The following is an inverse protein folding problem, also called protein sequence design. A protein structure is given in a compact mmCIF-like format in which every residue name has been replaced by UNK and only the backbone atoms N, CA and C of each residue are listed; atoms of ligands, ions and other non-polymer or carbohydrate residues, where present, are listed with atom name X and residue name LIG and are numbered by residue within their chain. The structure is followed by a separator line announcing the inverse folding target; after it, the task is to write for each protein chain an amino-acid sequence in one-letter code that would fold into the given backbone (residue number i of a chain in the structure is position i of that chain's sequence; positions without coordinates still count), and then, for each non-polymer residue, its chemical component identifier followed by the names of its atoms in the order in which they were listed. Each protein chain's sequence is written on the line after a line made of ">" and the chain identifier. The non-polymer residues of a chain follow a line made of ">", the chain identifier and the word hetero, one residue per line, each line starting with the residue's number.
data_IF_725782897773
#
_entry.id   IF_725782897773
#
_cell.length_a   1.000
_cell.length_b   1.000
_cell.length_c   1.000
_cell.angle_alpha   90.00
_cell.angle_beta   90.00
_cell.angle_gamma   90.00
#
_symmetry.space_group_name_H-M   'P 1'
#
loop_
_entity.id
_entity.type
_entity.pdbx_description
1 polymer ?
#
# COMPACT_ATOMS: atom_id res chain seq x y z
N UNK A 1 -5.07 -41.62 57.89
CA UNK A 1 -4.64 -40.20 56.70
C UNK A 1 -3.86 -41.14 55.67
N UNK A 2 -4.61 -40.87 54.37
CA UNK A 2 -4.20 -42.09 53.10
C UNK A 2 -3.59 -40.39 52.09
N UNK A 3 -2.25 -40.75 51.82
CA UNK A 3 -1.42 -40.18 51.09
C UNK A 3 -2.10 -40.67 49.46
N UNK A 4 -3.16 -39.32 49.20
CA UNK A 4 -3.25 -39.46 47.73
C UNK A 4 -1.76 -39.85 46.73
N UNK A 5 -0.84 -40.62 45.79
CA UNK A 5 -0.21 -40.07 44.75
C UNK A 5 -0.39 -39.66 43.70
N UNK A 6 -0.27 -38.51 43.27
CA UNK A 6 -0.55 -37.81 41.75
C UNK A 6 0.10 -38.50 41.11
N UNK A 7 -0.68 -39.06 39.94
CA UNK A 7 -0.01 -39.67 38.87
C UNK A 7 0.67 -38.85 37.49
N UNK A 8 1.80 -38.62 37.94
CA UNK A 8 2.23 -37.71 37.08
C UNK A 8 3.09 -38.58 35.77
N UNK A 9 2.31 -38.44 34.84
CA UNK A 9 2.23 -38.81 33.10
C UNK A 9 2.62 -37.68 32.75
N UNK A 10 4.46 -38.78 32.58
CA UNK A 10 5.52 -37.89 31.60
C UNK A 10 5.30 -37.40 30.17
N UNK A 11 5.03 -36.98 29.73
CA UNK A 11 5.54 -36.43 28.48
C UNK A 11 6.33 -37.77 27.48
N UNK A 12 5.82 -38.76 26.97
CA UNK A 12 6.89 -39.02 25.72
C UNK A 12 7.32 -38.82 24.84
N UNK A 13 8.71 -39.00 24.76
CA UNK A 13 9.85 -39.10 23.68
C UNK A 13 9.07 -38.68 22.21
N UNK A 14 8.41 -40.06 21.77
CA UNK A 14 7.66 -40.00 20.68
C UNK A 14 6.54 -39.10 19.95
N UNK A 15 5.97 -38.60 21.33
CA UNK A 15 5.03 -37.46 21.55
C UNK A 15 5.58 -36.48 21.07
N UNK A 16 7.00 -36.08 21.61
CA UNK A 16 7.73 -34.74 21.19
C UNK A 16 7.73 -35.16 19.69
N UNK A 17 8.28 -35.65 19.44
CA UNK A 17 8.70 -36.72 17.69
C UNK A 17 8.19 -36.36 16.71
N UNK A 18 7.00 -36.55 17.01
CA UNK A 18 5.61 -36.53 16.27
C UNK A 18 5.12 -35.24 15.95
N UNK A 19 5.07 -34.47 16.83
CA UNK A 19 4.58 -33.15 16.53
C UNK A 19 5.37 -32.11 16.04
N UNK A 20 6.90 -32.30 15.74
CA UNK A 20 7.34 -31.51 15.38
C UNK A 20 7.73 -32.14 13.65
N UNK A 21 7.85 -32.90 13.52
CA UNK A 21 7.26 -33.60 12.62
C UNK A 21 6.15 -33.40 11.92
N UNK A 22 5.22 -33.29 12.11
CA UNK A 22 3.91 -32.87 11.55
C UNK A 22 4.06 -30.97 11.23
N UNK A 23 4.46 -30.39 12.47
CA UNK A 23 4.50 -28.92 12.18
C UNK A 23 5.86 -28.93 11.18
N UNK A 24 6.20 -29.79 10.66
CA UNK A 24 7.40 -29.59 9.76
C UNK A 24 6.96 -29.57 8.53
N UNK A 25 6.45 -30.40 8.18
CA UNK A 25 5.24 -30.63 7.21
C UNK A 25 4.62 -29.79 6.71
N UNK A 26 3.75 -29.48 8.11
CA UNK A 26 2.43 -28.16 7.91
C UNK A 26 3.55 -26.68 7.49
N UNK A 27 4.60 -26.78 7.93
CA UNK A 27 5.81 -25.55 7.78
C UNK A 27 5.77 -25.44 6.21
N UNK A 28 6.93 -26.82 5.68
CA UNK A 28 7.06 -26.81 4.29
C UNK A 28 6.41 -26.46 3.37
N UNK A 29 4.85 -26.28 3.64
CA UNK A 29 3.70 -26.23 2.57
C UNK A 29 2.90 -25.04 2.96
N UNK A 30 2.86 -24.40 4.06
CA UNK A 30 2.16 -22.89 5.02
C UNK A 30 3.03 -22.13 4.32
N UNK A 31 4.46 -21.99 4.63
CA UNK A 31 4.99 -20.93 4.39
C UNK A 31 5.31 -20.54 3.14
N UNK A 32 5.93 -21.19 2.19
CA UNK A 32 5.66 -20.59 0.79
C UNK A 32 4.15 -19.62 -0.16
N UNK A 33 3.20 -20.61 0.57
CA UNK A 33 1.98 -19.90 0.11
C UNK A 33 1.68 -18.41 0.69
N UNK A 34 2.01 -18.81 2.18
CA UNK A 34 2.02 -17.65 2.94
C UNK A 34 2.96 -16.20 2.41
N UNK A 35 3.72 -16.63 1.90
CA UNK A 35 4.81 -15.50 1.26
C UNK A 35 3.83 -14.84 -0.06
N UNK A 36 3.81 -16.26 -0.65
CA UNK A 36 2.83 -15.48 -2.19
C UNK A 36 1.36 -14.34 -1.86
N UNK A 37 0.42 -14.86 -0.69
CA UNK A 37 -0.21 -14.27 -0.18
C UNK A 37 0.08 -12.94 -0.04
N UNK A 38 0.94 -12.69 0.89
CA UNK A 38 1.68 -11.34 1.52
C UNK A 38 2.18 -10.46 0.16
N UNK A 39 2.56 -10.88 -0.68
CA UNK A 39 2.52 -10.12 -2.05
C UNK A 39 1.85 -9.98 -2.87
N UNK A 40 0.36 -10.89 -2.89
CA UNK A 40 -0.62 -10.09 -3.74
C UNK A 40 -1.50 -9.17 -3.10
N UNK A 41 -1.17 -9.69 -1.22
CA UNK A 41 -1.82 -8.46 -0.24
C UNK A 41 -1.38 -7.32 -0.68
N UNK A 42 0.02 -6.99 -0.59
CA UNK A 42 0.20 -5.65 -0.89
C UNK A 42 0.01 -5.01 -2.54
N UNK A 43 0.31 -6.19 -3.14
CA UNK A 43 -0.53 -5.16 -4.63
C UNK A 43 -1.30 -4.88 -4.59
N UNK A 44 -2.51 -5.67 -3.62
CA UNK A 44 -3.72 -5.25 -4.08
C UNK A 44 -4.24 -4.09 -3.39
N UNK A 45 -3.46 -4.01 -2.01
CA UNK A 45 -3.35 -2.68 -1.53
C UNK A 45 -3.12 -1.49 -2.36
N UNK A 46 -1.75 -1.69 -2.62
CA UNK A 46 -1.02 -0.38 -3.99
C UNK A 46 -2.10 -0.43 -4.51
N UNK A 47 -2.97 -1.43 -5.47
CA UNK A 47 -3.59 -0.76 -6.41
C UNK A 47 -4.90 -0.19 -6.19
N UNK A 48 -5.29 -0.89 -4.32
CA UNK A 48 -6.75 0.30 -4.24
C UNK A 48 -5.95 2.11 -3.80
N UNK A 49 -4.68 2.49 -3.32
CA UNK A 49 -4.70 3.36 -2.76
C UNK A 49 -4.43 4.11 -4.38
N UNK A 50 -3.70 3.09 -5.32
CA UNK A 50 -3.20 4.45 -6.80
C UNK A 50 -4.82 4.54 -7.59
N UNK A 51 -5.88 3.53 -7.14
CA UNK A 51 -6.92 4.14 -7.84
C UNK A 51 -7.75 5.46 -7.30
N UNK A 52 -7.27 5.35 -5.29
CA UNK A 52 -8.22 6.33 -5.21
C UNK A 52 -7.42 7.65 -5.54
N UNK A 53 -6.11 7.60 -5.55
CA UNK A 53 -5.30 8.68 -6.15
C UNK A 53 -5.54 9.39 -7.54
N UNK A 54 -5.72 8.48 -8.38
CA UNK A 54 -6.49 8.77 -9.92
C UNK A 54 -7.81 9.40 -9.40
N UNK A 55 -8.86 8.88 -8.91
CA UNK A 55 -10.16 9.44 -8.50
C UNK A 55 -9.54 10.82 -8.22
N UNK A 56 -9.15 11.47 -7.53
CA UNK A 56 -8.43 12.56 -7.22
C UNK A 56 -8.34 13.32 -7.87
N UNK A 57 -7.49 13.07 -8.32
CA UNK A 57 -6.80 13.35 -9.89
C UNK A 57 -7.47 13.75 -11.07
N UNK A 58 -8.54 13.06 -11.32
CA UNK A 58 -9.56 13.34 -12.17
C UNK A 58 -10.92 14.53 -11.59
N UNK A 59 -11.21 14.70 -10.39
CA UNK A 59 -11.96 15.50 -9.57
C UNK A 59 -11.01 16.63 -9.52
N UNK A 60 -10.10 16.66 -9.75
CA UNK A 60 -8.84 17.99 -9.54
C UNK A 60 -9.07 18.63 -10.98
N UNK A 61 -8.84 17.37 -12.16
CA UNK A 61 -8.46 18.16 -13.52
C UNK A 61 -9.87 19.11 -13.72
N UNK A 62 -10.91 18.06 -13.24
CA UNK A 62 -12.35 18.66 -13.58
C UNK A 62 -12.37 20.24 -13.61
N UNK A 63 -11.65 20.23 -11.98
CA UNK A 63 -11.48 21.87 -11.08
C UNK A 63 -10.61 22.50 -12.00
N UNK A 64 -9.61 21.95 -12.37
CA UNK A 64 -8.63 22.81 -13.34
C UNK A 64 -9.38 23.34 -14.53
N UNK A 65 -9.95 22.13 -15.32
CA UNK A 65 -10.60 22.87 -16.82
C UNK A 65 -11.99 24.07 -16.45
N UNK A 66 -12.49 24.01 -14.97
CA UNK A 66 -13.20 24.92 -14.99
C UNK A 66 -12.88 26.07 -14.36
N UNK A 67 -11.37 26.37 -13.45
CA UNK A 67 -11.21 27.58 -13.36
C UNK A 67 -9.87 28.16 -13.83
N UNK A 68 -9.73 27.20 -14.28
CA UNK A 68 -7.92 27.75 -15.35
C UNK A 68 -6.83 27.42 -14.10
N UNK A 69 -6.92 26.98 -12.87
CA UNK A 69 -5.76 27.19 -11.51
C UNK A 69 -5.47 25.83 -11.20
N UNK A 70 -4.18 25.53 -11.09
CA UNK A 70 -3.78 24.32 -10.81
C UNK A 70 -3.65 24.25 -9.34
N UNK A 71 -4.07 22.33 -9.49
CA UNK A 71 -4.01 21.86 -8.14
C UNK A 71 -3.24 21.16 -7.07
N UNK A 72 -2.62 20.78 -6.36
CA UNK A 72 -1.50 20.36 -6.05
C UNK A 72 -2.32 19.05 -5.49
N UNK A 73 -1.77 17.41 -5.61
CA UNK A 73 -2.00 16.11 -4.91
C UNK A 73 -0.94 15.72 -4.00
N UNK A 74 -0.74 16.02 -2.71
CA UNK A 74 0.44 15.75 -1.97
C UNK A 74 0.56 16.37 -0.94
N UNK A 75 1.85 16.88 0.04
CA UNK A 75 2.06 17.19 1.12
C UNK A 75 2.27 19.05 1.07
N UNK A 76 2.35 19.41 1.50
CA UNK A 76 2.45 21.12 1.79
C UNK A 76 4.05 22.01 1.79
N UNK A 77 4.69 21.00 1.82
CA UNK A 77 6.17 21.51 1.36
C UNK A 77 6.36 21.74 0.31
N UNK A 78 6.41 22.87 -0.50
CA UNK A 78 6.94 23.40 -1.59
C UNK A 78 5.87 24.27 -2.86
N UNK A 79 5.01 24.05 -2.36
CA UNK A 79 3.23 24.59 -2.94
C UNK A 79 3.77 26.01 -3.27
N UNK A 80 3.51 26.28 -4.59
CA UNK A 80 3.76 27.60 -5.08
C UNK A 80 2.13 28.49 -4.80
N UNK A 81 2.36 30.03 -4.54
CA UNK A 81 1.42 30.77 -3.51
C UNK A 81 -0.01 30.45 -4.40
N UNK A 82 -0.67 29.79 -5.15
CA UNK A 82 -1.94 29.80 -6.27
C UNK A 82 -1.89 28.48 -6.50
N UNK A 83 -1.69 27.27 -5.29
CA UNK A 83 -1.98 25.92 -5.52
C UNK A 83 -2.64 25.84 -4.29
N UNK A 84 -3.99 25.05 -4.87
CA UNK A 84 -4.98 24.61 -3.48
C UNK A 84 -4.36 23.02 -3.13
N UNK A 85 -4.09 22.48 -2.19
CA UNK A 85 -3.51 21.96 -1.52
C UNK A 85 -4.76 20.81 -1.40
N UNK A 86 -5.09 19.89 -1.89
CA UNK A 86 -6.10 18.81 -1.08
C UNK A 86 -5.52 17.73 -1.29
N UNK A 87 -5.01 16.82 -0.27
CA UNK A 87 -5.02 15.70 0.09
C UNK A 87 -3.71 14.91 0.70
N UNK A 88 -3.55 14.97 1.93
CA UNK A 88 -2.66 14.01 2.92
C UNK A 88 -3.67 12.85 3.05
N UNK A 89 -2.86 11.74 1.84
CA UNK A 89 -3.68 10.40 2.13
C UNK A 89 -2.80 9.41 3.40
N UNK A 90 -3.23 9.57 4.81
CA UNK A 90 -2.67 8.72 5.55
C UNK A 90 -3.51 7.27 5.22
N UNK A 91 -3.27 6.52 4.39
CA UNK A 91 -3.99 5.05 4.39
C UNK A 91 -3.37 4.26 5.42
N UNK A 92 -4.00 3.55 6.08
CA UNK A 92 -4.07 2.57 7.09
C UNK A 92 -3.24 1.66 5.96
N UNK A 93 -1.63 1.16 6.24
CA UNK A 93 -0.55 0.00 6.41
C UNK A 93 -0.18 0.34 4.81
N UNK A 94 0.11 1.97 4.12
CA UNK A 94 0.40 2.40 3.01
C UNK A 94 0.87 3.69 3.24
N UNK A 95 1.99 3.90 3.20
CA UNK A 95 2.77 5.73 2.78
C UNK A 95 2.76 5.60 1.52
N UNK A 96 2.28 7.13 1.41
CA UNK A 96 2.17 7.89 -0.38
C UNK A 96 3.19 8.75 -0.28
N UNK A 97 3.78 9.12 -1.10
CA UNK A 97 5.07 9.73 -1.51
C UNK A 97 4.99 10.23 -2.69
N UNK A 98 5.07 11.80 -3.02
CA UNK A 98 5.14 12.62 -4.50
C UNK A 98 6.94 12.67 -3.86
N UNK A 99 7.00 13.27 -5.58
CA UNK A 99 8.47 14.13 -5.88
C UNK A 99 7.74 15.00 -5.01
N UNK A 100 9.47 15.92 -4.24
CA UNK A 100 9.48 17.25 -3.44
C UNK A 100 8.00 18.33 -4.15
N UNK A 101 7.25 18.69 -3.59
CA UNK A 101 6.01 19.66 -4.03
C UNK A 101 5.20 18.57 -4.59
N UNK A 102 5.09 17.46 -3.98
CA UNK A 102 4.01 16.88 -4.77
C UNK A 102 3.44 16.84 -6.01
N UNK A 103 1.77 16.44 -6.42
CA UNK A 103 1.68 16.15 -7.90
C UNK A 103 0.91 17.68 -8.04
N UNK A 104 1.70 18.19 -8.88
CA UNK A 104 0.84 19.27 -9.94
C UNK A 104 -0.13 18.73 -10.67
N UNK A 105 -1.69 19.15 -10.76
CA UNK A 105 -2.59 18.84 -11.83
C UNK A 105 -2.75 20.14 -12.25
N UNK A 106 -3.18 19.87 -13.54
CA UNK A 106 -3.54 20.88 -15.20
C UNK A 106 -2.49 20.98 -15.64
N UNK A 107 -1.02 20.66 -15.35
CA UNK A 107 0.12 21.21 -16.09
C UNK A 107 1.36 20.27 -15.81
N UNK A 108 1.74 19.48 -14.35
CA UNK A 108 2.55 19.12 -14.50
C UNK A 108 2.84 17.42 -14.36
N UNK A 109 3.38 16.79 -15.14
CA UNK A 109 3.52 15.20 -14.54
C UNK A 109 4.57 14.56 -13.55
N UNK A 110 3.99 13.85 -13.43
CA UNK A 110 5.10 13.47 -12.10
C UNK A 110 4.90 11.96 -11.33
N UNK A 111 5.59 11.46 -10.95
CA UNK A 111 5.94 10.24 -9.98
C UNK A 111 5.07 10.29 -8.69
N UNK A 112 4.54 8.89 -8.32
CA UNK A 112 3.90 8.90 -7.07
C UNK A 112 4.67 7.25 -6.36
N UNK A 113 5.26 7.39 -5.54
CA UNK A 113 5.61 6.42 -4.86
C UNK A 113 4.54 5.70 -3.52
N UNK A 114 3.99 4.46 -3.88
CA UNK A 114 2.90 3.93 -2.58
C UNK A 114 4.04 2.93 -2.31
N UNK A 115 4.19 2.73 -0.84
CA UNK A 115 4.65 2.23 -0.02
C UNK A 115 3.74 1.27 1.02
N UNK A 116 3.97 0.02 0.58
CA UNK A 116 3.26 -1.33 1.63
C UNK A 116 4.55 -2.18 2.37
N UNK A 117 4.74 -1.73 3.29
CA UNK A 117 5.33 -2.16 4.12
C UNK A 117 6.57 -1.35 4.11
N UNK A 118 7.33 -2.02 3.53
CA UNK A 118 8.83 -2.01 2.86
C UNK A 118 9.13 -1.80 1.45
N UNK A 119 7.91 -2.17 0.89
CA UNK A 119 8.20 -2.64 -0.76
C UNK A 119 7.69 -1.33 -1.48
N UNK A 120 7.97 -0.40 -2.05
CA UNK A 120 7.97 0.68 -2.90
C UNK A 120 6.89 0.09 -4.55
N UNK A 121 6.12 0.83 -4.25
CA UNK A 121 5.12 0.49 -5.98
C UNK A 121 5.28 2.18 -6.35
N UNK A 122 5.32 1.98 -7.80
CA UNK A 122 5.20 3.41 -8.61
C UNK A 122 3.79 3.81 -9.51
N UNK A 123 3.54 4.47 -9.34
CA UNK A 123 2.23 5.30 -10.45
C UNK A 123 2.99 6.56 -10.94
N UNK A 124 2.95 6.75 -12.17
CA UNK A 124 3.51 7.66 -12.82
C UNK A 124 2.51 8.35 -13.57
N UNK A 125 2.14 9.76 -12.87
CA UNK A 125 1.03 10.32 -13.75
C UNK A 125 1.43 11.22 -15.03
N UNK A 126 0.53 11.24 -15.90
CA UNK A 126 0.92 12.25 -16.96
C UNK A 126 0.03 13.36 -17.00
N UNK A 127 0.50 14.41 -16.73
CA UNK A 127 -0.81 15.54 -16.78
C UNK A 127 -1.03 15.69 -18.38
N UNK A 128 -2.31 15.80 -18.68
CA UNK A 128 -3.01 16.28 -20.08
C UNK A 128 -3.94 17.45 -19.96
N UNK A 129 -2.73 18.54 -20.58
CA UNK A 129 -3.74 20.07 -20.83
C UNK A 129 -4.61 20.26 -21.62
N UNK A 130 -5.37 18.96 -21.93
CA UNK A 130 -6.62 18.85 -22.71
C UNK A 130 -7.32 18.35 -21.74
N UNK A 131 -8.93 18.39 -22.69
CA UNK A 131 -10.25 17.93 -22.07
C UNK A 131 -10.00 16.27 -22.00
N UNK A 132 -8.86 15.22 -22.69
CA UNK A 132 -9.02 14.43 -22.50
C UNK A 132 -9.23 13.45 -21.18
N UNK A 133 -8.54 14.80 -20.33
CA UNK A 133 -8.04 13.97 -19.08
C UNK A 133 -6.63 13.46 -18.87
N UNK A 134 -6.41 13.14 -17.13
CA UNK A 134 -4.79 12.84 -17.19
C UNK A 134 -4.56 11.56 -17.27
N UNK A 135 -3.59 10.85 -17.22
CA UNK A 135 -3.03 9.30 -18.02
C UNK A 135 -2.44 8.83 -16.94
N UNK A 136 -2.73 7.40 -15.93
CA UNK A 136 -1.81 7.19 -15.21
C UNK A 136 -1.41 5.76 -15.96
N UNK A 137 -0.21 5.22 -15.41
CA UNK A 137 0.58 4.25 -15.61
C UNK A 137 0.75 3.54 -14.58
N UNK A 138 0.85 2.53 -13.75
CA UNK A 138 1.05 1.48 -13.04
C UNK A 138 2.02 0.48 -13.07
N UNK A 139 3.16 0.27 -12.18
CA UNK A 139 4.39 -0.13 -11.74
C UNK A 139 4.30 -0.88 -10.81
N UNK A 140 4.10 -1.79 -11.00
CA UNK A 140 3.20 -2.78 -9.63
C UNK A 140 4.70 -4.15 -9.71
#
# INVERSE_FOLDING_TARGET
>A
MIRTIKNSKGFTLIELVMVIVILAILAAVAVPRFIDLQGDARVSTAKGVAGAISGAANILHAQYILNNTTYMLGTTEGVAADTAVLFNANISGATVSGAPGGLLIGAGSGLITITVGNTPYTMTYTADATTLGPRFQYNF
#
